data_IF_039231500300
#
_entry.id   IF_039231500300
#
_cell.length_a   1.000
_cell.length_b   1.000
_cell.length_c   1.000
_cell.angle_alpha   90.00
_cell.angle_beta   90.00
_cell.angle_gamma   90.00
#
_symmetry.space_group_name_H-M   'P 1'
#
loop_
_entity.id
_entity.type
_entity.pdbx_description
1 polymer ?
#
# COMPACT_ATOMS: atom_id res chain seq x y z
N UNK A 1 -19.57 29.49 -22.52
CA UNK A 1 -18.65 29.02 -22.44
C UNK A 1 -18.72 28.91 -20.61
N UNK A 2 -19.55 29.75 -19.89
CA UNK A 2 -19.64 29.28 -18.68
C UNK A 2 -20.30 27.48 -17.87
N UNK A 3 -21.28 27.22 -18.98
CA UNK A 3 -21.64 25.46 -18.51
C UNK A 3 -20.62 25.02 -18.69
N UNK A 4 -19.07 24.78 -19.86
CA UNK A 4 -18.72 24.04 -19.91
C UNK A 4 -17.25 23.92 -19.13
N UNK A 5 -17.24 25.37 -18.16
CA UNK A 5 -16.40 25.27 -16.82
C UNK A 5 -16.87 24.57 -15.98
N UNK A 6 -18.49 24.98 -15.17
CA UNK A 6 -18.97 24.16 -14.52
C UNK A 6 -18.83 21.91 -15.14
N UNK A 7 -18.73 21.96 -15.86
CA UNK A 7 -19.17 20.57 -16.18
C UNK A 7 -17.47 19.99 -16.26
N UNK A 8 -16.95 20.88 -16.30
CA UNK A 8 -15.12 20.58 -15.52
C UNK A 8 -14.55 20.60 -14.94
N UNK A 9 -15.63 21.16 -13.80
CA UNK A 9 -15.24 21.50 -12.38
C UNK A 9 -15.61 20.37 -11.67
N UNK A 10 -17.04 20.05 -12.20
CA UNK A 10 -17.99 18.91 -11.10
C UNK A 10 -17.32 17.37 -11.68
N UNK A 11 -16.59 17.44 -12.85
CA UNK A 11 -16.03 15.72 -13.23
C UNK A 11 -14.85 15.61 -12.64
N UNK A 12 -13.93 16.83 -12.20
CA UNK A 12 -12.61 16.54 -11.30
C UNK A 12 -12.89 16.36 -10.04
N UNK A 13 -14.11 16.84 -9.47
CA UNK A 13 -14.52 16.34 -7.84
C UNK A 13 -15.15 15.39 -7.94
N UNK A 14 -15.86 14.82 -8.85
CA UNK A 14 -16.06 13.25 -8.81
C UNK A 14 -14.78 12.48 -8.61
N UNK A 15 -14.32 12.60 -9.43
CA UNK A 15 -12.74 11.73 -10.00
C UNK A 15 -12.21 11.97 -8.67
N UNK A 16 -11.77 13.09 -7.71
CA UNK A 16 -11.18 12.85 -6.70
C UNK A 16 -12.19 11.90 -5.37
N UNK A 17 -13.49 11.97 -5.49
CA UNK A 17 -14.07 11.63 -4.57
C UNK A 17 -14.20 10.11 -4.98
N UNK A 18 -14.06 9.98 -6.37
CA UNK A 18 -13.99 7.95 -6.91
C UNK A 18 -12.58 7.67 -5.73
N UNK A 19 -11.45 8.26 -5.78
CA UNK A 19 -10.23 7.62 -6.09
C UNK A 19 -10.28 7.64 -4.68
N UNK A 20 -10.42 8.84 -3.56
CA UNK A 20 -10.42 8.80 -2.12
C UNK A 20 -11.72 7.69 -1.74
N UNK A 21 -12.86 7.10 -2.61
CA UNK A 21 -13.92 6.19 -1.97
C UNK A 21 -12.49 4.96 -2.42
N UNK A 22 -12.00 4.35 -3.67
CA UNK A 22 -10.76 3.02 -3.82
C UNK A 22 -10.04 2.98 -2.93
N UNK A 23 -9.53 4.19 -2.78
CA UNK A 23 -8.73 4.21 -1.45
C UNK A 23 -8.90 3.43 -0.40
N UNK A 24 -9.86 4.45 0.31
CA UNK A 24 -10.67 3.62 1.64
C UNK A 24 -10.96 2.03 1.73
N UNK A 25 -11.27 1.65 0.70
CA UNK A 25 -11.90 -0.07 0.08
C UNK A 25 -10.94 -0.75 -0.02
N UNK A 26 -9.96 -0.68 -0.38
CA UNK A 26 -8.93 -1.57 -0.60
C UNK A 26 -7.80 -1.39 0.28
N UNK A 27 -7.80 -0.31 1.41
CA UNK A 27 -7.03 -0.06 2.85
C UNK A 27 -8.05 -0.64 3.79
N UNK A 28 -8.98 -0.73 3.73
CA UNK A 28 -10.19 -1.12 4.63
C UNK A 28 -9.72 -2.77 4.53
N UNK A 29 -9.60 -3.53 3.29
CA UNK A 29 -9.35 -4.66 3.03
C UNK A 29 -8.45 -4.99 4.16
N UNK A 30 -6.99 -4.51 3.75
CA UNK A 30 -5.70 -4.80 4.03
C UNK A 30 -5.39 -4.70 5.40
N UNK A 31 -6.04 -3.38 6.06
CA UNK A 31 -6.48 -3.34 7.51
C UNK A 31 -7.00 -3.80 8.29
N UNK A 32 -8.23 -4.57 7.88
CA UNK A 32 -8.68 -5.84 8.61
C UNK A 32 -8.06 -6.65 8.39
N UNK A 33 -7.19 -7.49 7.39
CA UNK A 33 -6.49 -8.22 7.45
C UNK A 33 -5.22 -8.15 8.24
N UNK A 34 -4.19 -7.17 8.32
CA UNK A 34 -3.35 -6.82 8.96
C UNK A 34 -3.49 -6.60 10.43
N UNK A 35 -4.68 -6.42 10.84
CA UNK A 35 -5.18 -5.83 12.38
C UNK A 35 -5.27 -7.32 13.04
N UNK A 36 -6.22 -8.38 12.19
CA UNK A 36 -6.07 -9.77 12.66
C UNK A 36 -4.84 -10.36 12.92
N UNK A 37 -3.86 -10.25 12.10
CA UNK A 37 -2.35 -10.83 12.48
C UNK A 37 -1.83 -9.55 13.74
N UNK A 38 -1.78 -8.18 13.48
CA UNK A 38 -1.64 -7.55 14.83
C UNK A 38 -1.88 -8.05 16.03
N UNK A 39 -3.45 -7.75 16.05
CA UNK A 39 -3.82 -8.55 17.55
C UNK A 39 -3.79 -9.91 17.45
N UNK A 40 -3.57 -10.84 16.60
CA UNK A 40 -3.26 -11.94 17.36
C UNK A 40 -2.01 -12.34 17.07
N UNK A 41 -1.24 -12.17 17.30
CA UNK A 41 0.29 -11.98 16.91
C UNK A 41 0.76 -13.56 17.24
N UNK A 42 0.06 -13.81 18.48
CA UNK A 42 1.02 -15.18 19.16
C UNK A 42 0.48 -15.85 18.96
N UNK A 43 -0.78 -16.02 18.25
CA UNK A 43 -1.45 -17.03 17.82
C UNK A 43 -1.33 -17.60 16.37
N UNK A 44 -0.95 -16.64 15.61
CA UNK A 44 -0.62 -16.31 13.97
C UNK A 44 0.80 -16.58 13.34
N UNK A 45 1.54 -16.26 14.70
CA UNK A 45 2.95 -15.95 14.13
C UNK A 45 3.34 -15.34 13.69
N UNK A 46 2.62 -14.23 12.68
CA UNK A 46 2.62 -13.21 11.71
C UNK A 46 2.38 -14.20 10.29
N UNK A 47 1.91 -15.51 10.42
CA UNK A 47 1.81 -15.89 9.09
C UNK A 47 0.66 -15.46 8.02
N UNK A 48 1.40 -15.21 6.95
CA UNK A 48 0.94 -15.05 6.12
C UNK A 48 0.31 -16.59 4.93
N UNK A 49 -0.63 -16.44 4.86
CA UNK A 49 -1.25 -17.46 4.27
C UNK A 49 -0.66 -18.17 3.30
N UNK A 50 0.70 -18.93 2.76
CA UNK A 50 1.11 -19.62 1.85
C UNK A 50 2.48 -19.19 2.02
N UNK A 51 3.65 -18.58 3.09
CA UNK A 51 4.79 -19.01 3.13
C UNK A 51 5.49 -19.97 4.48
N UNK A 52 6.65 -20.60 3.53
CA UNK A 52 6.93 -21.96 4.23
C UNK A 52 7.61 -21.12 4.97
N UNK A 53 7.54 -21.88 6.58
CA UNK A 53 8.59 -21.25 7.54
C UNK A 53 9.12 -20.11 8.22
N UNK A 54 8.70 -19.23 8.03
CA UNK A 54 9.27 -17.94 8.95
C UNK A 54 7.64 -16.76 9.61
N UNK A 55 7.44 -16.88 10.32
CA UNK A 55 6.14 -15.99 10.96
C UNK A 55 7.26 -14.82 10.55
N UNK A 56 6.21 -13.83 9.69
CA UNK A 56 6.84 -12.55 9.98
C UNK A 56 6.74 -11.40 11.48
N UNK A 57 8.32 -11.36 11.29
CA UNK A 57 8.70 -10.13 12.74
C UNK A 57 7.63 -9.62 12.91
N UNK A 58 7.36 -9.20 14.43
CA UNK A 58 6.22 -8.34 14.20
C UNK A 58 6.04 -6.78 13.96
N UNK A 59 7.24 -6.15 14.11
CA UNK A 59 7.63 -5.20 13.46
C UNK A 59 7.21 -4.65 12.19
N UNK A 60 7.09 -5.86 11.32
CA UNK A 60 6.87 -6.05 9.83
C UNK A 60 5.29 -5.94 9.68
N UNK A 61 4.49 -6.75 10.81
CA UNK A 61 2.85 -6.69 10.38
C UNK A 61 2.29 -5.69 11.16
N UNK A 62 3.69 -4.76 11.75
CA UNK A 62 2.50 -3.17 12.67
C UNK A 62 3.06 -2.16 11.61
N UNK A 63 3.91 -2.39 10.80
CA UNK A 63 4.76 -1.44 9.76
C UNK A 63 3.43 -1.54 8.46
N UNK A 64 3.01 -2.82 8.46
CA UNK A 64 2.12 -3.34 7.29
C UNK A 64 0.49 -2.60 7.94
N UNK A 65 0.05 -2.98 8.69
CA UNK A 65 -0.88 -2.47 9.78
C UNK A 65 -0.87 -0.70 9.53
N UNK A 66 0.33 -0.16 10.34
CA UNK A 66 0.38 1.70 10.05
C UNK A 66 0.11 2.16 8.40
N UNK A 67 0.93 1.29 7.44
CA UNK A 67 0.95 1.82 6.33
C UNK A 67 -0.71 1.93 5.21
N UNK A 68 -1.21 0.84 6.03
CA UNK A 68 -2.99 0.49 5.25
C UNK A 68 -3.43 1.48 6.43
N UNK A 69 -3.43 2.08 7.77
CA UNK A 69 -3.88 2.88 8.01
C UNK A 69 -3.76 4.15 7.88
N UNK A 70 -2.56 4.48 7.55
CA UNK A 70 -1.92 5.74 6.93
C UNK A 70 -2.73 5.63 5.28
N UNK A 71 -2.80 5.16 4.54
CA UNK A 71 -2.97 5.23 3.55
C UNK A 71 -4.74 5.39 3.71
N UNK A 72 -5.77 4.76 4.17
CA UNK A 72 -7.17 5.32 4.39
C UNK A 72 -7.16 6.50 4.98
N UNK A 73 -6.79 7.50 6.22
CA UNK A 73 -6.84 8.40 6.33
C UNK A 73 -6.81 9.26 5.42
N UNK A 74 -5.25 9.28 4.47
CA UNK A 74 -4.88 9.58 3.24
C UNK A 74 -6.59 9.50 2.24
N UNK A 75 -7.23 8.60 2.18
CA UNK A 75 -8.25 8.11 1.03
C UNK A 75 -9.44 9.05 2.21
N UNK A 76 -9.63 9.27 2.89
CA UNK A 76 -10.29 10.51 4.04
C UNK A 76 -10.58 11.60 3.03
N UNK A 77 -9.32 11.94 3.51
CA UNK A 77 -8.27 13.50 3.18
C UNK A 77 -9.08 13.97 1.35
N UNK A 78 -8.54 12.59 0.84
CA UNK A 78 -8.64 12.78 -0.50
C UNK A 78 -10.66 13.30 -1.09
N UNK A 79 -11.27 12.21 -0.56
CA UNK A 79 -12.54 12.03 -0.58
C UNK A 79 -13.33 13.55 -0.10
N UNK A 80 -12.92 14.20 0.85
CA UNK A 80 -13.50 15.64 1.03
C UNK A 80 -13.35 16.54 0.15
N UNK A 81 -12.01 16.50 -0.80
CA UNK A 81 -11.73 17.30 -1.92
C UNK A 81 -12.19 18.76 -1.62
N UNK A 82 -11.81 19.37 0.18
CA UNK A 82 -11.68 20.52 0.34
C UNK A 82 -9.99 21.25 0.60
N UNK A 83 -10.16 21.89 1.13
CA UNK A 83 -8.49 22.57 1.27
C UNK A 83 -8.22 21.50 2.07
N UNK A 84 -8.28 22.03 4.15
CA UNK A 84 -8.51 21.71 4.90
C UNK A 84 -7.83 19.83 4.59
N UNK A 85 -9.00 18.92 4.10
CA UNK A 85 -8.63 17.46 4.16
C UNK A 85 -7.95 17.10 3.11
N UNK A 86 -7.91 17.94 1.79
CA UNK A 86 -6.45 17.78 1.15
C UNK A 86 -4.98 18.22 1.83
N UNK A 87 -4.74 18.66 2.49
CA UNK A 87 -4.02 19.11 3.47
C UNK A 87 -3.42 18.02 4.57
N UNK A 88 -4.78 17.32 5.18
CA UNK A 88 -5.02 16.23 6.01
C UNK A 88 -4.70 14.92 5.11
N UNK A 89 -5.15 14.67 4.28
CA UNK A 89 -4.80 13.74 3.58
C UNK A 89 -3.30 13.60 2.51
N UNK A 90 -2.92 14.77 2.12
CA UNK A 90 -1.47 14.75 1.93
C UNK A 90 -0.24 14.16 2.60
N UNK A 91 -0.37 14.14 4.09
CA UNK A 91 0.84 14.17 5.05
C UNK A 91 0.81 13.09 5.20
N UNK A 92 -0.40 11.87 5.36
CA UNK A 92 -0.16 10.18 5.30
C UNK A 92 -0.09 9.70 4.38
N UNK A 93 -0.20 10.22 3.01
CA UNK A 93 0.05 9.81 1.85
C UNK A 93 1.87 9.99 0.99
N UNK A 94 2.70 11.06 2.08
CA UNK A 94 3.81 11.36 1.83
C UNK A 94 4.55 10.17 2.47
N UNK A 95 3.96 9.74 3.93
CA UNK A 95 4.69 8.74 4.95
C UNK A 95 4.32 7.58 4.49
N UNK A 96 2.91 7.17 3.79
CA UNK A 96 2.86 5.73 3.21
C UNK A 96 3.99 5.83 2.31
N UNK A 97 4.26 6.93 1.10
CA UNK A 97 4.53 6.54 0.00
C UNK A 97 6.21 6.57 0.65
N UNK A 98 6.64 7.15 1.72
CA UNK A 98 8.53 6.92 1.80
C UNK A 98 8.55 5.41 2.43
N UNK A 99 7.70 5.39 3.39
CA UNK A 99 7.20 3.68 4.17
C UNK A 99 7.10 2.62 3.01
N UNK A 100 6.25 3.04 1.71
CA UNK A 100 6.69 1.88 1.02
C UNK A 100 7.68 1.81 -0.18
N UNK A 101 8.50 2.36 0.13
CA UNK A 101 10.02 3.27 -0.68
C UNK A 101 10.61 2.33 -0.33
N UNK A 102 11.11 2.40 1.42
CA UNK A 102 12.02 2.15 2.56
C UNK A 102 11.80 0.60 2.44
N UNK A 103 10.22 -0.31 2.71
CA UNK A 103 10.25 -1.30 2.70
C UNK A 103 10.58 -2.53 1.54
N UNK A 104 10.26 -1.39 0.36
CA UNK A 104 10.41 -2.19 -1.05
C UNK A 104 12.25 -2.27 -0.78
N UNK A 105 13.20 -1.16 -0.71
CA UNK A 105 14.21 -1.33 -0.53
C UNK A 105 14.75 -2.68 0.27
N UNK A 106 14.05 -2.93 1.40
CA UNK A 106 14.83 -3.83 2.33
C UNK A 106 14.22 -5.02 1.60
N UNK A 107 13.21 -5.22 1.14
CA UNK A 107 12.65 -6.52 0.42
C UNK A 107 13.76 -6.93 -0.75
N UNK A 108 13.72 -5.87 -1.51
CA UNK A 108 15.16 -6.17 -2.71
C UNK A 108 16.58 -6.65 -2.43
N UNK A 109 16.95 -5.84 -1.41
CA UNK A 109 18.05 -6.44 -1.15
C UNK A 109 18.22 -7.92 -0.39
N UNK A 110 17.11 -8.24 0.55
CA UNK A 110 17.06 -9.32 0.66
C UNK A 110 16.48 -10.48 -0.34
N UNK A 111 15.67 -9.80 -1.47
CA UNK A 111 15.91 -10.88 -2.71
C UNK A 111 17.47 -10.94 -3.12
N UNK A 112 18.01 -10.18 -3.22
CA UNK A 112 19.46 -10.92 -3.37
C UNK A 112 20.13 -11.69 -2.70
N UNK A 113 19.51 -12.06 -1.78
CA UNK A 113 20.20 -13.19 -1.11
C UNK A 113 19.20 -14.39 -1.36
N UNK A 114 18.20 -14.34 -1.99
CA UNK A 114 17.40 -15.55 -1.98
C UNK A 114 18.09 -17.13 -3.34
N UNK A 115 18.08 -18.01 -2.21
CA UNK A 115 18.20 -19.36 -3.14
C UNK A 115 17.32 -19.84 -3.97
N UNK A 116 17.40 -20.45 -5.71
CA UNK A 116 16.77 -20.83 -6.18
C UNK A 116 16.44 -22.53 -5.92
N UNK A 117 16.58 -22.72 -4.55
CA UNK A 117 16.20 -23.82 -4.35
C UNK A 117 15.47 -23.64 -2.75
N UNK A 118 14.64 -24.86 -2.44
CA UNK A 118 13.96 -25.08 -1.11
C UNK A 118 13.97 -26.27 -0.92
N UNK A 119 13.93 -26.41 0.95
CA UNK A 119 13.92 -27.54 1.44
C UNK A 119 12.67 -27.86 1.89
N UNK A 120 12.14 -29.04 1.62
CA UNK A 120 10.99 -29.99 2.02
C UNK A 120 11.55 -31.17 2.57
N UNK A 121 11.50 -31.36 3.77
CA UNK A 121 11.29 -32.73 4.15
C UNK A 121 12.64 -33.14 4.40
N UNK A 122 13.64 -32.10 4.75
CA UNK A 122 14.84 -32.55 4.34
C UNK A 122 15.39 -32.47 3.32
N UNK A 123 15.19 -32.46 1.99
CA UNK A 123 15.93 -32.76 0.64
C UNK A 123 15.36 -31.23 0.19
N UNK A 124 16.75 -31.01 -0.26
CA UNK A 124 16.79 -29.80 -1.17
C UNK A 124 16.13 -29.80 -2.46
N UNK A 125 15.35 -28.96 -3.29
CA UNK A 125 14.60 -28.90 -4.25
C UNK A 125 14.13 -27.87 -4.77
N UNK A 126 14.64 -27.91 -6.42
CA UNK A 126 14.71 -26.60 -7.37
C UNK A 126 12.91 -25.91 -6.74
N UNK A 127 13.05 -24.90 -7.15
CA UNK A 127 11.86 -24.29 -6.52
C UNK A 127 11.31 -23.97 -8.09
N UNK A 128 10.06 -24.29 -8.47
CA UNK A 128 9.11 -24.22 -9.71
C UNK A 128 8.88 -22.85 -9.88
N UNK A 129 8.63 -22.33 -10.99
CA UNK A 129 8.32 -21.04 -11.49
C UNK A 129 7.37 -20.31 -10.48
N UNK A 130 6.43 -21.51 -10.50
CA UNK A 130 5.07 -20.87 -9.90
C UNK A 130 5.55 -20.45 -8.00
N UNK A 131 6.17 -21.33 -7.40
CA UNK A 131 6.82 -21.06 -6.52
C UNK A 131 7.30 -19.81 -6.06
N UNK A 132 8.44 -19.86 -7.54
CA UNK A 132 9.58 -18.68 -7.17
C UNK A 132 8.78 -17.36 -7.44
N UNK A 133 7.63 -17.31 -7.98
CA UNK A 133 6.61 -16.45 -8.09
C UNK A 133 5.94 -15.87 -6.76
N UNK A 134 5.54 -16.65 -6.35
CA UNK A 134 4.81 -16.78 -4.76
C UNK A 134 5.95 -16.28 -3.78
N UNK A 135 7.12 -16.82 -3.87
CA UNK A 135 7.75 -16.58 -2.71
C UNK A 135 9.12 -15.68 -2.41
N UNK A 136 9.02 -15.49 -3.70
CA UNK A 136 10.53 -14.16 -3.98
C UNK A 136 9.77 -13.16 -5.08
N UNK A 137 9.31 -13.69 -5.98
CA UNK A 137 8.80 -11.73 -6.70
C UNK A 137 7.67 -11.31 -6.42
N UNK A 138 6.69 -11.94 -6.15
CA UNK A 138 5.08 -11.42 -5.47
C UNK A 138 4.91 -9.99 -4.85
N UNK A 139 5.76 -10.46 -3.88
CA UNK A 139 5.90 -8.93 -2.78
C UNK A 139 6.81 -7.97 -3.34
N UNK A 140 7.92 -8.07 -4.09
CA UNK A 140 8.87 -7.03 -3.98
C UNK A 140 8.02 -6.12 -5.13
N UNK A 141 7.22 -6.69 -6.24
CA UNK A 141 6.54 -6.38 -7.37
C UNK A 141 5.10 -5.16 -6.22
N UNK A 142 4.43 -6.01 -5.54
CA UNK A 142 3.31 -5.70 -5.53
C UNK A 142 3.41 -3.57 -4.42
N UNK A 143 4.70 -4.29 -3.75
CA UNK A 143 5.76 -2.95 -3.16
C UNK A 143 6.08 -1.90 -4.26
N UNK A 144 6.64 -2.34 -5.22
CA UNK A 144 6.98 -1.38 -5.91
C UNK A 144 5.56 -0.72 -6.72
N UNK A 145 5.08 -1.56 -7.15
CA UNK A 145 3.04 -1.16 -7.67
C UNK A 145 2.43 0.00 -6.92
N UNK A 146 2.55 -0.17 -5.66
CA UNK A 146 2.07 0.53 -4.36
C UNK A 146 2.73 1.61 -4.64
N UNK A 147 4.06 1.75 -4.44
CA UNK A 147 4.86 2.81 -4.47
C UNK A 147 4.57 4.10 -5.69
N UNK A 148 5.19 3.34 -6.90
CA UNK A 148 4.40 4.13 -8.07
C UNK A 148 2.96 4.68 -7.79
N UNK A 149 1.96 4.42 -7.43
CA UNK A 149 1.14 4.29 -7.03
C UNK A 149 0.66 5.52 -6.01
N UNK A 150 1.28 5.60 -5.39
CA UNK A 150 1.38 6.75 -4.27
C UNK A 150 1.86 7.91 -4.75
N UNK A 151 3.33 7.51 -5.37
CA UNK A 151 3.97 8.92 -6.09
C UNK A 151 2.90 9.78 -6.53
N UNK A 152 2.33 8.54 -7.95
CA UNK A 152 1.09 9.80 -8.12
C UNK A 152 -0.04 10.29 -7.98
N UNK A 153 -0.62 9.40 -6.46
CA UNK A 153 -1.65 10.16 -5.52
C UNK A 153 -0.89 11.29 -5.33
N UNK A 154 -0.07 11.37 -4.88
CA UNK A 154 0.49 12.59 -3.92
C UNK A 154 0.78 13.79 -5.13
N UNK A 155 1.01 13.12 -6.48
CA UNK A 155 1.47 14.63 -7.27
C UNK A 155 0.24 15.15 -7.85
N UNK A 156 -1.28 14.25 -7.85
CA UNK A 156 -2.21 14.96 -7.99
C UNK A 156 -3.01 15.78 -6.62
N UNK A 157 -2.76 15.05 -6.16
CA UNK A 157 -3.55 15.57 -4.30
C UNK A 157 -2.66 17.07 -4.78
N UNK A 158 -1.61 16.84 -4.98
CA UNK A 158 -0.90 18.53 -4.77
C UNK A 158 -1.21 19.62 -5.52
N UNK A 159 -1.01 18.59 -6.41
CA UNK A 159 -1.67 19.44 -7.50
C UNK A 159 -2.89 20.11 -7.60
N UNK A 160 -3.85 19.73 -7.09
CA UNK A 160 -5.37 19.87 -6.70
C UNK A 160 -5.22 20.84 -5.61
N UNK A 161 -4.14 20.55 -4.66
CA UNK A 161 -4.61 21.33 -3.33
C UNK A 161 -3.90 23.05 -3.83
N UNK A 162 -3.13 22.78 -4.60
CA UNK A 162 -2.32 24.54 -5.58
C UNK A 162 -3.62 24.81 -5.91
N UNK A 163 -4.30 24.11 -6.68
CA UNK A 163 -5.62 24.69 -7.47
C UNK A 163 -7.12 25.10 -6.53
N UNK A 164 -7.11 24.52 -5.28
CA UNK A 164 -8.46 25.04 -4.39
C UNK A 164 -7.42 26.37 -3.39
N UNK A 165 -6.27 26.28 -3.35
CA UNK A 165 -5.28 27.36 -3.02
C UNK A 165 -6.04 28.98 -3.32
N UNK A 166 -6.00 28.41 -4.65
CA UNK A 166 -6.14 30.16 -6.09
C UNK A 166 -7.74 30.12 -5.67
#
# INVERSE_FOLDING_TARGET
>A
MHDLMIKRFRRVDFLYRSIGIMMMLVSSVHLWDSAYHFFNYENTGGLDEGKFGYGRPFYQVTAVFLFWLLTFIGGIGVYTNRFTGLLIGIFPLVIGFLGSLLYLVVLSSRHLQYSATMVVNDVETEMTSTEQWLYIYKDPLLWLCLTISLLLLVRLVYKRLRAVKV
#
